data_IF_983857013046
#
_entry.id   IF_983857013046
#
_cell.length_a   1.000
_cell.length_b   1.000
_cell.length_c   1.000
_cell.angle_alpha   90.00
_cell.angle_beta   90.00
_cell.angle_gamma   90.00
#
_symmetry.space_group_name_H-M   'P 1'
#
loop_
_entity.id
_entity.type
_entity.pdbx_description
1 polymer ?
#
# COMPACT_ATOMS: atom_id res chain seq x y z
N UNK A 1 8.52 9.27 33.32
CA UNK A 1 9.32 8.72 32.09
C UNK A 1 9.67 7.12 32.84
N UNK A 2 9.51 6.16 32.41
CA UNK A 2 10.28 5.09 32.40
C UNK A 2 11.41 5.18 31.91
N UNK A 3 12.88 4.36 32.53
CA UNK A 3 13.64 4.66 31.66
C UNK A 3 14.07 3.04 30.98
N UNK A 4 14.64 3.34 30.13
CA UNK A 4 14.83 2.01 29.14
C UNK A 4 15.20 0.89 29.49
N UNK A 5 16.31 0.66 30.94
CA UNK A 5 17.13 0.01 31.68
C UNK A 5 15.25 -0.78 32.64
N UNK A 6 14.67 0.22 32.21
CA UNK A 6 13.49 -0.22 33.56
C UNK A 6 11.83 -1.50 32.88
N UNK A 7 12.73 -1.41 31.17
CA UNK A 7 11.91 -2.33 30.91
C UNK A 7 12.32 -3.89 30.49
N UNK A 8 11.27 -4.74 30.54
CA UNK A 8 11.89 -6.27 30.64
C UNK A 8 11.43 -6.15 29.24
N UNK A 9 13.02 -7.20 29.02
CA UNK A 9 13.36 -7.55 27.27
C UNK A 9 12.57 -8.90 26.87
N UNK A 10 12.62 -8.98 25.73
CA UNK A 10 13.12 -8.38 24.85
C UNK A 10 11.91 -7.38 24.38
N UNK A 11 11.94 -5.94 23.55
CA UNK A 11 10.80 -5.62 23.63
C UNK A 11 11.76 -4.94 21.92
N UNK A 12 10.79 -4.04 21.68
CA UNK A 12 11.27 -3.09 19.96
C UNK A 12 10.79 -1.58 20.84
N UNK A 13 12.10 -0.61 20.13
CA UNK A 13 12.23 0.35 20.53
C UNK A 13 12.71 1.25 19.44
N UNK A 14 11.69 2.53 19.45
CA UNK A 14 12.00 3.42 18.10
C UNK A 14 12.19 4.94 18.58
N UNK A 15 13.34 4.70 17.34
CA UNK A 15 14.13 6.18 17.68
C UNK A 15 13.71 7.18 16.97
N UNK A 16 13.09 8.18 18.32
CA UNK A 16 12.05 8.98 17.07
C UNK A 16 12.22 9.94 16.43
N UNK A 17 13.73 10.51 16.78
CA UNK A 17 14.21 11.57 15.37
C UNK A 17 14.60 10.94 14.50
N UNK A 18 15.61 9.63 14.38
CA UNK A 18 15.38 9.10 12.33
C UNK A 18 13.49 9.10 12.04
N UNK A 19 13.11 8.17 13.11
CA UNK A 19 11.50 8.20 11.97
C UNK A 19 11.09 9.66 11.53
N UNK A 20 11.08 10.73 12.65
CA UNK A 20 10.78 11.74 12.16
C UNK A 20 11.67 12.47 11.01
N UNK A 21 13.10 12.11 11.17
CA UNK A 21 13.56 12.17 9.94
C UNK A 21 12.87 11.81 8.60
N UNK A 22 13.07 10.52 8.60
CA UNK A 22 12.65 9.61 7.45
C UNK A 22 10.77 10.11 6.89
N UNK A 23 10.66 10.37 8.13
CA UNK A 23 8.85 10.69 7.42
C UNK A 23 8.93 11.98 6.67
N UNK A 24 10.05 13.60 7.43
CA UNK A 24 10.03 14.43 6.49
C UNK A 24 10.46 14.64 5.17
N UNK A 25 11.61 13.13 5.20
CA UNK A 25 11.97 13.01 3.54
C UNK A 25 10.96 12.46 2.99
N UNK A 26 10.31 11.32 3.40
CA UNK A 26 8.75 11.07 2.60
C UNK A 26 7.63 12.33 2.10
N UNK A 27 7.70 13.05 2.72
CA UNK A 27 6.90 14.14 2.62
C UNK A 27 7.55 15.41 1.82
N UNK A 28 8.93 15.49 1.77
CA UNK A 28 9.24 15.73 0.86
C UNK A 28 8.86 15.71 -0.57
N UNK A 29 8.74 14.42 -1.55
CA UNK A 29 8.95 13.80 -2.06
C UNK A 29 7.84 13.47 -2.55
N UNK A 30 6.49 12.79 -1.59
CA UNK A 30 5.32 12.28 -2.02
C UNK A 30 4.50 12.61 -0.54
N UNK A 31 3.97 14.05 -1.08
CA UNK A 31 2.81 14.86 0.11
C UNK A 31 1.57 14.46 -0.09
N UNK A 32 0.66 14.53 1.00
CA UNK A 32 -0.72 14.30 0.69
C UNK A 32 -1.40 12.93 0.25
N UNK A 33 -2.13 13.05 -0.86
CA UNK A 33 -2.70 11.76 -1.44
C UNK A 33 -1.40 11.27 -2.37
N UNK A 34 -0.13 11.82 -2.72
CA UNK A 34 0.87 11.01 -3.69
C UNK A 34 1.73 9.87 -2.94
N UNK A 35 1.18 9.89 -1.38
CA UNK A 35 1.81 8.39 -0.67
C UNK A 35 0.49 7.84 0.13
N UNK A 36 0.10 6.63 -0.17
CA UNK A 36 -0.93 5.78 0.49
C UNK A 36 -0.29 4.51 1.66
N UNK A 37 0.24 5.18 2.94
CA UNK A 37 1.20 4.44 3.68
C UNK A 37 0.73 3.69 3.95
N UNK A 38 1.60 1.89 3.36
CA UNK A 38 1.18 0.75 3.75
C UNK A 38 1.01 0.02 5.22
N UNK A 39 0.46 -0.29 6.01
CA UNK A 39 0.20 -0.11 7.07
C UNK A 39 1.27 -1.89 7.70
N UNK A 40 1.31 -2.47 6.85
CA UNK A 40 1.72 -3.70 6.78
C UNK A 40 3.26 -3.56 7.48
N UNK A 41 4.15 -2.72 7.37
CA UNK A 41 5.49 -2.21 7.66
C UNK A 41 5.72 -2.25 9.15
N UNK A 42 4.24 -1.59 9.63
CA UNK A 42 4.11 -1.36 11.23
C UNK A 42 3.23 -1.44 12.03
N UNK A 43 1.83 -2.28 11.58
CA UNK A 43 1.03 -2.68 12.18
C UNK A 43 0.54 -1.58 13.26
N UNK A 44 0.56 -0.62 13.49
CA UNK A 44 0.14 -0.23 14.52
C UNK A 44 -0.66 0.91 14.06
N UNK A 45 -2.07 1.35 15.02
CA UNK A 45 -2.77 2.19 14.76
C UNK A 45 -2.38 3.73 15.05
N UNK A 46 -1.82 4.05 15.97
CA UNK A 46 -0.90 5.20 16.54
C UNK A 46 0.02 5.63 15.78
N UNK A 47 0.58 4.62 15.25
CA UNK A 47 1.51 5.77 14.16
C UNK A 47 0.85 5.44 12.78
N UNK A 48 -0.38 5.11 12.59
CA UNK A 48 -0.73 5.54 11.95
C UNK A 48 -1.70 7.02 11.66
N UNK A 49 -2.46 7.03 13.12
CA UNK A 49 -2.97 8.38 13.83
C UNK A 49 -1.40 9.25 13.60
N UNK A 50 -0.29 9.25 13.57
CA UNK A 50 0.49 10.24 13.80
C UNK A 50 0.74 10.66 11.91
N UNK A 51 0.82 9.50 11.40
CA UNK A 51 0.79 9.93 9.67
C UNK A 51 -0.38 10.74 9.16
N UNK A 52 -1.86 10.32 9.68
CA UNK A 52 -2.63 11.43 9.82
C UNK A 52 -3.06 12.56 9.65
N UNK A 53 -2.25 12.64 10.98
CA UNK A 53 -1.60 14.26 11.52
C UNK A 53 -0.69 14.86 10.59
N UNK A 54 0.55 14.04 10.24
CA UNK A 54 1.34 14.43 9.06
C UNK A 54 0.66 14.73 8.27
N UNK A 55 -0.72 14.97 7.67
CA UNK A 55 -1.13 15.09 5.96
C UNK A 55 -1.11 13.76 4.80
N UNK A 56 -1.19 12.43 5.70
CA UNK A 56 -1.81 11.37 5.10
C UNK A 56 -3.09 10.64 5.46
N UNK A 57 -4.29 10.87 4.51
CA UNK A 57 -5.50 10.56 5.02
C UNK A 57 -5.98 9.04 4.63
N UNK A 58 -5.18 8.48 3.24
CA UNK A 58 -5.39 7.35 3.07
C UNK A 58 -4.56 6.19 3.96
N UNK A 59 -4.97 4.83 3.88
CA UNK A 59 -3.94 3.81 4.45
C UNK A 59 -4.22 2.70 3.02
N UNK A 60 -3.25 2.14 2.91
CA UNK A 60 -3.17 1.01 2.36
C UNK A 60 -2.84 -0.40 3.19
N UNK A 61 -3.46 -1.37 2.99
CA UNK A 61 -3.55 -2.65 4.24
C UNK A 61 -3.54 -3.99 3.43
N UNK A 62 -2.95 -5.09 3.67
CA UNK A 62 -2.21 -6.09 3.19
C UNK A 62 -3.40 -7.10 4.07
N UNK A 63 -3.94 -6.93 4.52
CA UNK A 63 -5.19 -8.02 4.95
C UNK A 63 -6.15 -7.35 6.00
N UNK A 64 -7.28 -7.99 6.17
CA UNK A 64 -8.54 -6.88 6.41
C UNK A 64 -8.79 -7.05 7.93
N UNK A 65 -7.93 -7.83 8.62
CA UNK A 65 -7.42 -7.65 10.17
C UNK A 65 -6.94 -6.01 10.26
N UNK A 66 -5.88 -5.45 9.22
CA UNK A 66 -5.10 -4.38 9.56
C UNK A 66 -6.43 -3.16 9.48
N UNK A 67 -7.56 -3.55 7.98
CA UNK A 67 -8.27 -2.84 8.00
C UNK A 67 -8.98 -2.70 9.38
N UNK A 68 -10.04 -3.99 9.54
CA UNK A 68 -10.49 -3.54 11.07
C UNK A 68 -10.11 -2.70 12.11
N UNK A 69 -8.63 -2.89 11.83
CA UNK A 69 -7.61 -2.07 13.35
C UNK A 69 -7.97 -0.62 12.95
N UNK A 70 -7.75 -0.45 11.84
CA UNK A 70 -8.13 0.57 11.44
C UNK A 70 -8.93 1.64 11.66
N UNK A 71 -10.43 1.35 11.07
CA UNK A 71 -11.77 1.17 10.94
C UNK A 71 -11.97 1.39 12.68
N UNK A 72 -11.87 0.56 13.50
CA UNK A 72 -12.06 0.68 14.90
C UNK A 72 -11.25 1.93 15.74
N UNK A 73 -10.28 1.95 15.40
CA UNK A 73 -9.67 3.60 15.43
C UNK A 73 -10.33 4.75 14.97
N UNK A 74 -11.07 4.95 14.37
CA UNK A 74 -11.29 6.09 13.70
C UNK A 74 -10.16 6.61 12.60
N UNK A 75 -9.56 5.61 11.84
CA UNK A 75 -8.86 5.85 10.54
C UNK A 75 -9.76 5.08 9.44
N UNK A 76 -10.49 4.96 9.20
CA UNK A 76 -11.31 4.07 8.02
C UNK A 76 -12.25 4.96 6.59
N UNK A 77 -11.80 6.24 6.64
CA UNK A 77 -12.42 7.37 5.62
C UNK A 77 -12.14 7.00 4.41
N UNK A 78 -10.50 6.57 4.37
CA UNK A 78 -10.22 6.10 2.89
C UNK A 78 -8.97 4.98 3.24
N UNK A 79 -9.50 3.60 3.12
CA UNK A 79 -8.80 2.23 3.06
C UNK A 79 -8.64 1.96 1.76
N UNK A 80 -7.05 1.35 1.27
CA UNK A 80 -7.19 0.34 0.42
C UNK A 80 -6.88 -1.13 0.63
N UNK A 81 -7.12 -2.20 0.69
CA UNK A 81 -6.93 -3.34 0.71
C UNK A 81 -5.95 -3.71 -0.88
N UNK A 82 -5.41 -3.73 -0.62
CA UNK A 82 -4.13 -3.95 -1.66
C UNK A 82 -3.68 -5.90 -1.56
N UNK A 83 -4.48 -6.57 -1.48
CA UNK A 83 -4.91 -7.84 -1.77
C UNK A 83 -5.96 -8.19 -2.16
N UNK A 84 -6.15 -9.57 -2.59
CA UNK A 84 -6.99 -10.21 -3.33
C UNK A 84 -7.83 -10.77 -2.04
N UNK A 85 -9.31 -11.17 -1.74
CA UNK A 85 -9.79 -11.81 -1.12
C UNK A 85 -11.25 -12.30 -1.65
N UNK A 86 -11.34 -13.17 -0.51
CA UNK A 86 -12.72 -13.86 -0.99
C UNK A 86 -13.34 -13.55 -0.27
N UNK A 87 -13.23 -12.97 1.16
CA UNK A 87 -14.04 -13.22 2.24
C UNK A 87 -15.17 -12.10 2.31
N UNK A 88 -16.22 -11.87 1.26
CA UNK A 88 -17.46 -11.48 1.69
C UNK A 88 -17.70 -10.70 2.93
N UNK A 89 -18.05 -11.50 4.04
CA UNK A 89 -18.51 -11.39 5.02
C UNK A 89 -17.90 -10.40 5.82
N UNK A 90 -16.57 -10.67 5.79
CA UNK A 90 -15.58 -9.51 6.69
C UNK A 90 -15.80 -8.17 6.07
N UNK A 91 -15.77 -8.13 4.77
CA UNK A 91 -15.40 -6.94 3.86
C UNK A 91 -16.98 -6.08 4.15
N UNK A 92 -18.48 -6.97 4.40
CA UNK A 92 -19.74 -6.41 4.58
C UNK A 92 -19.28 -6.18 5.87
N UNK A 93 -18.78 -6.47 6.74
CA UNK A 93 -19.27 -6.06 8.27
C UNK A 93 -18.41 -4.64 8.68
N UNK A 94 -17.06 -4.35 7.87
CA UNK A 94 -16.12 -3.13 7.77
C UNK A 94 -17.11 -2.07 7.12
N UNK A 95 -18.04 -2.56 6.12
CA UNK A 95 -18.94 -1.33 5.19
C UNK A 95 -19.57 -1.13 6.04
N UNK A 96 -20.69 -2.09 7.21
CA UNK A 96 -22.17 -2.14 7.87
C UNK A 96 -21.60 -0.63 9.29
N UNK A 97 -20.22 -1.15 9.50
CA UNK A 97 -19.54 -0.04 10.29
C UNK A 97 -19.12 1.10 9.91
N UNK A 98 -19.26 1.44 8.68
CA UNK A 98 -19.39 2.39 7.86
C UNK A 98 -17.90 3.28 7.57
N UNK A 99 -16.60 2.09 7.19
CA UNK A 99 -15.27 1.95 6.76
C UNK A 99 -15.91 2.40 5.20
N UNK A 100 -14.55 3.30 4.70
CA UNK A 100 -14.92 3.28 2.76
C UNK A 100 -13.33 2.55 2.61
N UNK A 101 -13.27 1.53 2.38
CA UNK A 101 -13.35 0.63 1.54
C UNK A 101 -12.63 0.48 -0.34
N UNK A 102 -11.17 0.75 -0.78
CA UNK A 102 -11.29 0.25 -2.25
C UNK A 102 -10.86 -1.30 -1.85
N UNK A 103 -11.12 -1.87 -3.32
CA UNK A 103 -10.86 -3.41 -2.90
C UNK A 103 -9.52 -3.71 -4.41
N UNK A 104 -8.59 -4.52 -4.18
CA UNK A 104 -7.64 -4.61 -5.26
C UNK A 104 -8.84 -6.24 -5.72
N UNK A 105 -8.78 -6.17 -7.07
CA UNK A 105 -9.70 -7.40 -7.88
C UNK A 105 -8.57 -7.78 -8.91
N UNK A 106 -8.27 -9.18 -9.33
CA UNK A 106 -7.58 -9.89 -10.42
C UNK A 106 -8.38 -11.06 -10.98
N UNK A 107 -9.60 -10.92 -10.68
CA UNK A 107 -10.45 -11.84 -11.14
C UNK A 107 -12.32 -11.81 -10.88
N UNK A 108 -12.59 -12.64 -11.68
CA UNK A 108 -14.48 -12.62 -11.64
C UNK A 108 -14.74 -13.10 -10.21
N UNK A 109 -13.89 -14.08 -9.11
CA UNK A 109 -14.14 -14.49 -8.14
C UNK A 109 -14.17 -12.86 -7.21
N UNK A 110 -13.06 -12.95 -7.26
CA UNK A 110 -12.54 -11.39 -6.07
C UNK A 110 -13.77 -10.34 -6.58
N UNK A 111 -13.78 -10.12 -8.11
CA UNK A 111 -15.26 -9.25 -7.88
C UNK A 111 -16.42 -9.45 -7.50
N UNK A 112 -16.90 -10.68 -7.36
CA UNK A 112 -18.05 -11.23 -7.01
C UNK A 112 -17.85 -11.18 -5.08
N UNK A 113 -16.91 -11.73 -4.71
CA UNK A 113 -16.75 -11.29 -3.32
C UNK A 113 -16.40 -9.67 -2.80
N UNK A 114 -16.09 -9.07 -3.60
CA UNK A 114 -16.28 -7.55 -3.23
C UNK A 114 -17.77 -7.05 -3.47
N UNK A 115 -18.31 -7.34 -4.35
CA UNK A 115 -19.41 -6.89 -4.85
C UNK A 115 -20.87 -8.15 -3.46
N UNK A 116 -20.14 -8.75 -3.07
CA UNK A 116 -21.12 -9.59 -1.83
C UNK A 116 -20.60 -8.88 -0.43
N UNK A 117 -19.63 -8.47 -1.05
CA UNK A 117 -19.26 -7.70 0.85
C UNK A 117 -19.46 -5.81 0.71
N UNK A 118 -20.26 -5.58 -0.09
CA UNK A 118 -21.23 -4.60 -0.04
C UNK A 118 -19.95 -3.45 -0.68
N UNK A 119 -18.91 -3.83 -1.02
CA UNK A 119 -18.10 -3.11 -1.60
C UNK A 119 -18.16 -1.89 -3.13
N UNK A 120 -18.26 -0.41 -2.88
CA UNK A 120 -18.87 -0.37 -4.12
C UNK A 120 -17.15 0.21 -5.00
N UNK A 121 -16.04 0.44 -4.37
CA UNK A 121 -14.47 0.40 -5.20
C UNK A 121 -14.14 -0.15 -5.03
N UNK A 122 -13.51 -0.08 -6.57
CA UNK A 122 -12.59 -1.53 -6.55
C UNK A 122 -11.26 -0.53 -7.45
N UNK A 123 -9.71 -1.41 -7.63
CA UNK A 123 -9.04 -1.17 -8.11
C UNK A 123 -8.34 -2.81 -9.03
N UNK A 124 -8.51 -2.48 -10.33
CA UNK A 124 -7.71 -3.97 -11.10
C UNK A 124 -6.85 -4.51 -10.81
N UNK A 125 -6.14 -5.06 -10.10
CA UNK A 125 -4.38 -5.48 -9.84
C UNK A 125 -4.13 -5.88 -11.40
N UNK A 126 -2.96 -5.33 -11.41
CA UNK A 126 -2.22 -6.00 -12.39
C UNK A 126 -0.94 -6.47 -12.74
N UNK A 127 -0.29 -7.36 -13.05
CA UNK A 127 1.20 -8.08 -12.93
C UNK A 127 1.52 -7.33 -13.86
N UNK A 128 2.55 -6.43 -13.28
CA UNK A 128 3.83 -6.12 -14.30
C UNK A 128 5.39 -6.10 -13.86
N UNK A 129 5.23 -7.53 -13.24
CA UNK A 129 6.28 -8.43 -13.49
C UNK A 129 7.04 -9.22 -12.43
N UNK A 130 6.07 -8.99 -11.22
CA UNK A 130 6.03 -9.92 -9.90
C UNK A 130 5.31 -11.32 -9.99
N UNK A 131 5.24 -12.48 -10.41
CA UNK A 131 4.28 -13.05 -10.77
C UNK A 131 3.56 -13.83 -9.19
N UNK A 132 2.70 -12.82 -8.07
CA UNK A 132 2.19 -13.26 -7.16
C UNK A 132 1.02 -13.15 -7.19
N UNK A 133 0.26 -12.13 -7.97
CA UNK A 133 -1.06 -11.90 -7.90
C UNK A 133 -1.31 -10.85 -9.19
N UNK A 134 -2.08 -10.36 -9.21
CA UNK A 134 -2.98 -9.18 -10.59
C UNK A 134 -3.18 -10.45 -11.85
N UNK A 135 -4.05 -9.68 -12.68
CA UNK A 135 -4.30 -10.05 -13.84
C UNK A 135 -3.43 -9.91 -14.99
N UNK A 136 -3.33 -10.51 -16.25
CA UNK A 136 -2.52 -9.89 -17.07
C UNK A 136 -3.37 -9.31 -18.11
N UNK A 137 -2.83 -8.48 -18.80
CA UNK A 137 -2.71 -7.26 -19.44
C UNK A 137 -3.81 -7.76 -20.72
N UNK A 138 -3.78 -8.73 -21.19
CA UNK A 138 -5.31 -8.57 -21.63
C UNK A 138 -6.53 -9.06 -21.19
N UNK A 139 -6.07 -9.22 -20.16
CA UNK A 139 -7.93 -9.68 -19.12
C UNK A 139 -8.47 -8.60 -18.30
N UNK A 140 -7.85 -7.45 -18.49
CA UNK A 140 -8.11 -6.09 -17.92
C UNK A 140 -9.41 -5.89 -18.24
N UNK A 141 -9.38 -5.50 -19.46
CA UNK A 141 -10.58 -5.19 -20.20
C UNK A 141 -12.40 -5.87 -20.11
N UNK A 142 -11.84 -7.40 -20.07
CA UNK A 142 -12.71 -7.90 -19.30
C UNK A 142 -13.22 -8.15 -17.98
N UNK A 143 -12.49 -8.25 -17.38
CA UNK A 143 -12.31 -7.17 -15.81
C UNK A 143 -12.98 -6.48 -15.09
N UNK A 144 -12.40 -5.33 -16.13
CA UNK A 144 -13.32 -4.01 -15.62
C UNK A 144 -14.58 -3.68 -16.44
N UNK A 145 -15.05 -4.66 -17.41
CA UNK A 145 -16.13 -4.60 -18.07
C UNK A 145 -17.21 -5.47 -16.72
N UNK A 146 -16.57 -6.73 -15.86
CA UNK A 146 -17.65 -7.41 -15.50
C UNK A 146 -17.94 -6.30 -14.29
N UNK A 147 -16.83 -6.23 -13.92
CA UNK A 147 -16.76 -5.20 -12.39
C UNK A 147 -18.08 -3.91 -12.56
N UNK A 148 -18.06 -3.55 -13.42
CA UNK A 148 -18.79 -2.59 -13.61
C UNK A 148 -20.35 -2.83 -13.85
N UNK A 149 -20.66 -3.87 -14.70
CA UNK A 149 -22.09 -5.03 -15.02
C UNK A 149 -22.29 -5.25 -13.74
N UNK A 150 -21.34 -5.62 -12.33
CA UNK A 150 -22.03 -6.21 -11.16
C UNK A 150 -21.90 -4.77 -10.66
N UNK A 151 -21.95 -3.40 -11.19
CA UNK A 151 -22.38 -2.20 -10.15
C UNK A 151 -21.57 -1.68 -9.43
N UNK A 152 -19.99 -2.47 -9.82
CA UNK A 152 -18.71 -1.72 -8.59
C UNK A 152 -18.24 -0.53 -9.69
N UNK A 153 -17.77 0.06 -9.09
CA UNK A 153 -16.49 1.66 -9.90
C UNK A 153 -15.17 0.90 -9.75
N UNK A 154 -15.23 1.32 -10.93
CA UNK A 154 -13.64 0.55 -11.37
C UNK A 154 -12.96 2.13 -10.84
N UNK A 155 -11.98 2.65 -10.02
CA UNK A 155 -11.41 4.30 -10.15
C UNK A 155 -9.95 3.86 -10.71
N UNK A 156 -9.42 2.74 -11.30
CA UNK A 156 -8.29 2.64 -11.84
C UNK A 156 -7.58 1.19 -11.59
N UNK A 157 -5.98 1.17 -11.54
CA UNK A 157 -5.19 0.25 -11.73
C UNK A 157 -4.56 0.29 -10.08
N UNK A 158 -3.98 -0.73 -10.02
CA UNK A 158 -3.21 -1.55 -9.26
C UNK A 158 -1.80 -2.11 -9.69
N UNK A 159 -0.67 -2.07 -8.92
CA UNK A 159 0.12 -2.87 -9.87
C UNK A 159 1.43 -2.63 -8.91
N UNK A 160 2.06 -3.87 -8.41
CA UNK A 160 3.37 -3.89 -7.53
C UNK A 160 4.40 -4.23 -8.00
N UNK A 161 5.45 -3.68 -8.44
CA UNK A 161 6.60 -3.57 -8.82
C UNK A 161 7.73 -4.66 -7.50
N UNK A 162 7.10 -4.85 -6.83
CA UNK A 162 8.09 -5.91 -5.73
C UNK A 162 9.69 -6.64 -5.83
N UNK A 163 9.68 -6.86 -7.43
CA UNK A 163 10.95 -7.27 -7.65
C UNK A 163 12.25 -6.20 -7.65
N UNK A 164 11.78 -5.35 -7.86
CA UNK A 164 12.55 -4.40 -8.19
C UNK A 164 12.94 -3.56 -6.76
N UNK A 165 12.35 -4.08 -5.68
CA UNK A 165 12.61 -3.31 -4.08
C UNK A 165 13.71 -3.25 -3.74
N UNK A 166 14.69 -4.36 -4.34
CA UNK A 166 15.82 -4.38 -3.59
C UNK A 166 16.97 -5.05 -4.87
N UNK A 167 16.68 -3.89 -5.88
CA UNK A 167 17.65 -3.98 -6.77
C UNK A 167 19.33 -2.90 -6.30
N UNK A 168 20.10 -3.65 -6.57
CA UNK A 168 21.02 -2.44 -5.79
C UNK A 168 21.64 -0.97 -6.77
N UNK A 169 21.79 -1.20 -7.79
CA UNK A 169 21.66 -0.08 -8.94
C UNK A 169 20.64 0.68 -9.09
N UNK A 170 20.51 1.97 -9.35
CA UNK A 170 19.67 2.97 -9.43
C UNK A 170 19.22 2.85 -10.58
N UNK A 171 20.23 2.68 -11.80
CA UNK A 171 19.36 2.79 -13.06
C UNK A 171 19.03 1.58 -13.29
N UNK A 172 19.47 0.62 -13.14
CA UNK A 172 18.80 -0.84 -13.59
C UNK A 172 17.22 -0.90 -12.83
N UNK A 173 17.66 -0.52 -11.21
CA UNK A 173 16.33 -0.26 -10.93
C UNK A 173 14.97 0.42 -11.47
N UNK A 174 15.28 1.74 -12.31
CA UNK A 174 14.55 2.80 -13.05
C UNK A 174 14.32 2.26 -14.15
N UNK A 175 14.73 1.58 -14.96
CA UNK A 175 14.66 1.33 -16.13
C UNK A 175 13.57 -0.13 -15.93
N UNK A 176 13.84 -1.24 -14.69
CA UNK A 176 12.67 -2.07 -14.28
C UNK A 176 11.22 -1.07 -14.22
N UNK A 177 11.22 -0.37 -13.19
CA UNK A 177 10.24 0.49 -12.49
C UNK A 177 9.61 1.01 -14.04
N UNK A 178 9.95 1.64 -14.85
CA UNK A 178 9.64 2.24 -16.12
C UNK A 178 8.70 0.98 -16.83
N UNK A 179 9.58 -0.29 -16.83
CA UNK A 179 8.95 -0.94 -18.17
C UNK A 179 7.83 -1.32 -17.22
N UNK A 180 7.68 -1.70 -15.56
CA UNK A 180 6.41 -2.32 -14.41
C UNK A 180 5.44 -1.50 -15.39
N UNK A 181 5.89 0.31 -15.36
CA UNK A 181 4.75 1.00 -15.68
C UNK A 181 4.36 1.49 -16.35
N UNK A 182 4.88 0.68 -17.97
CA UNK A 182 4.75 1.60 -19.26
C UNK A 182 3.17 -0.03 -19.07
N UNK A 183 3.39 -1.04 -18.32
CA UNK A 183 2.02 -2.00 -18.32
C UNK A 183 1.36 -1.56 -17.53
N UNK A 184 1.20 -0.98 -16.69
CA UNK A 184 0.46 -0.53 -15.93
C UNK A 184 -0.70 0.80 -16.39
N UNK A 185 -0.04 1.85 -16.97
CA UNK A 185 -0.35 2.38 -18.34
C UNK A 185 -0.86 2.55 -19.08
N UNK A 186 -0.69 1.29 -19.45
CA UNK A 186 -1.29 0.53 -20.36
C UNK A 186 -2.96 -0.32 -20.22
N UNK A 187 -2.49 -0.55 -19.22
CA UNK A 187 -3.90 -1.11 -18.25
C UNK A 187 -4.96 0.10 -18.01
N UNK A 188 -4.13 1.04 -17.44
CA UNK A 188 -4.89 2.40 -17.05
C UNK A 188 -5.57 2.96 -17.97
N UNK A 189 -4.67 3.08 -19.40
CA UNK A 189 -5.87 3.52 -20.76
C UNK A 189 -7.46 2.65 -20.82
N UNK A 190 -7.33 1.45 -20.41
CA UNK A 190 -8.34 0.77 -20.44
C UNK A 190 -9.52 0.68 -19.68
N UNK A 191 -8.78 0.82 -18.08
CA UNK A 191 -9.85 1.22 -17.47
C UNK A 191 -10.50 2.50 -16.89
N UNK A 192 -9.41 3.52 -17.47
CA UNK A 192 -9.51 4.81 -16.89
C UNK A 192 -9.61 4.46 -15.62
N UNK A 193 -10.31 6.01 -14.79
CA UNK A 193 -10.32 5.82 -13.05
C UNK A 193 -9.20 7.37 -13.08
N UNK A 194 -9.55 7.29 -11.35
CA UNK A 194 -8.10 8.40 -10.81
C UNK A 194 -7.22 7.93 -10.40
N UNK A 195 -7.30 7.01 -10.11
CA UNK A 195 -5.81 5.98 -9.20
C UNK A 195 -5.01 5.05 -10.40
N UNK A 196 -3.47 5.52 -9.62
CA UNK A 196 -2.91 4.28 -10.25
C UNK A 196 -2.28 4.37 -9.34
N UNK A 197 -2.32 3.21 -8.62
CA UNK A 197 -1.78 2.79 -7.03
C UNK A 197 -0.69 1.83 -7.15
N UNK A 198 0.74 2.21 -6.78
CA UNK A 198 2.18 1.33 -6.89
C UNK A 198 3.25 1.52 -5.94
N UNK A 199 4.32 0.90 -6.42
CA UNK A 199 5.48 1.25 -6.12
C UNK A 199 5.67 0.69 -4.17
N UNK A 200 6.76 0.98 -3.50
CA UNK A 200 6.74 0.97 -2.50
C UNK A 200 8.47 2.01 -2.11
N UNK A 201 9.10 1.34 -1.03
CA UNK A 201 9.71 2.32 -0.63
C UNK A 201 11.05 2.24 -1.43
N UNK A 202 11.14 1.09 -2.02
CA UNK A 202 12.46 0.94 -3.00
C UNK A 202 12.67 1.85 -4.18
N UNK A 203 11.40 1.98 -4.19
CA UNK A 203 10.59 2.72 -6.11
C UNK A 203 10.23 3.92 -5.65
N UNK A 204 10.05 4.55 -5.14
CA UNK A 204 9.06 5.87 -3.95
C UNK A 204 9.78 6.91 -5.05
N UNK A 205 10.97 7.19 -5.22
CA UNK A 205 11.82 8.27 -6.07
C UNK A 205 11.57 8.04 -7.27
N UNK A 206 11.52 6.75 -8.31
CA UNK A 206 11.59 6.52 -9.22
C UNK A 206 10.44 6.30 -10.10
N UNK A 207 9.23 6.31 -9.52
CA UNK A 207 7.93 5.98 -9.81
C UNK A 207 7.58 7.75 -10.36
N UNK A 208 7.59 7.54 -11.24
CA UNK A 208 6.63 8.78 -12.20
C UNK A 208 5.04 8.90 -12.67
N UNK A 209 4.49 7.33 -12.87
CA UNK A 209 3.62 7.76 -13.05
C UNK A 209 2.29 7.74 -12.26
N UNK A 210 2.68 6.87 -11.22
CA UNK A 210 1.89 6.11 -10.17
C UNK A 210 0.99 7.91 -9.37
N UNK A 211 0.04 7.75 -9.57
CA UNK A 211 -1.10 8.90 -8.94
C UNK A 211 -0.39 8.69 -7.14
N UNK A 212 -0.38 7.66 -6.27
CA UNK A 212 -0.09 7.05 -5.13
C UNK A 212 1.25 6.21 -5.09
N UNK A 213 1.89 5.86 -4.41
CA UNK A 213 2.78 5.00 -3.63
C UNK A 213 2.79 4.17 -2.78
N UNK A 214 2.74 3.10 -2.43
CA UNK A 214 2.39 2.29 -1.32
C UNK A 214 3.36 1.94 -0.79
N UNK A 215 4.31 3.16 -0.21
CA UNK A 215 5.44 3.08 0.80
C UNK A 215 5.13 2.59 1.94
N UNK A 216 5.99 2.07 2.89
CA UNK A 216 5.18 2.20 4.52
C UNK A 216 6.75 1.74 5.27
N UNK A 217 7.44 0.58 4.70
CA UNK A 217 8.95 0.51 5.26
C UNK A 217 10.03 1.72 5.78
N UNK A 218 9.70 2.95 5.02
CA UNK A 218 10.52 4.09 4.62
C UNK A 218 10.79 4.61 6.77
N UNK A 219 10.16 4.25 7.32
CA UNK A 219 9.50 4.68 8.74
C UNK A 219 10.35 4.24 9.19
N UNK A 220 10.76 3.09 9.42
CA UNK A 220 11.48 2.31 10.51
C UNK A 220 12.71 1.02 9.37
N UNK A 221 12.81 1.30 8.33
CA UNK A 221 13.93 0.53 7.12
C UNK A 221 14.04 -0.76 7.74
N UNK A 222 14.40 -1.39 7.43
CA UNK A 222 15.58 -2.49 7.89
C UNK A 222 17.04 -3.25 6.72
N UNK A 223 18.04 -3.81 7.62
CA UNK A 223 19.09 -3.93 7.59
C UNK A 223 19.09 -4.58 5.52
N UNK A 224 18.06 -5.00 4.74
CA UNK A 224 17.90 -4.72 3.63
C UNK A 224 18.16 -4.05 2.75
N UNK A 225 17.51 -2.50 3.23
CA UNK A 225 17.58 -1.83 2.05
C UNK A 225 18.78 -0.95 2.41
N UNK A 226 19.71 -1.44 3.17
CA UNK A 226 21.27 -0.57 3.20
C UNK A 226 21.77 -0.66 1.79
N UNK A 227 21.76 -2.01 0.78
CA UNK A 227 21.83 -2.18 -0.45
C UNK A 227 21.43 -1.40 -1.30
N UNK A 228 20.57 -0.30 -1.27
CA UNK A 228 19.68 0.30 -2.09
C UNK A 228 20.16 1.85 -2.49
N UNK A 229 21.14 2.32 -1.02
CA UNK A 229 21.21 3.63 -1.07
C UNK A 229 20.06 4.76 -0.90
N UNK A 230 19.36 4.18 -0.33
CA UNK A 230 17.84 5.06 -0.16
C UNK A 230 18.51 6.12 0.85
N UNK A 231 17.60 7.41 1.28
CA UNK A 231 17.59 8.24 1.85
C UNK A 231 17.67 8.53 3.52
N UNK A 232 16.55 7.04 3.76
CA UNK A 232 16.16 6.76 4.94
C UNK A 232 17.29 5.85 5.76
N UNK A 233 16.95 6.17 6.98
CA UNK A 233 17.77 5.40 8.46
C UNK A 233 17.16 4.50 9.03
N UNK A 234 17.64 3.11 9.63
CA UNK A 234 17.17 2.43 10.38
C UNK A 234 16.83 3.47 11.80
N UNK A 235 15.40 3.33 12.15
CA UNK A 235 15.10 3.72 13.24
C UNK A 235 14.32 2.79 14.14
N UNK A 236 13.96 1.32 14.53
CA UNK A 236 13.39 0.42 14.84
C UNK A 236 14.96 -0.59 15.15
N UNK A 237 14.70 -0.72 16.46
CA UNK A 237 15.33 -1.74 17.19
C UNK A 237 15.50 -2.80 18.12
N UNK A 238 15.58 -3.95 18.41
CA UNK A 238 15.42 -4.86 18.58
C UNK A 238 16.05 -5.00 20.22
N UNK A 239 15.91 -4.86 21.02
CA UNK A 239 16.63 -4.63 22.46
C UNK A 239 16.59 -6.02 23.43
N UNK A 240 17.18 -6.70 23.37
CA UNK A 240 17.24 -8.27 24.06
C UNK A 240 18.34 -8.52 25.18
N UNK A 241 18.30 -9.01 26.14
CA UNK A 241 19.80 -9.77 27.11
C UNK A 241 19.95 -11.41 26.78
#
# INVERSE_FOLDING_TARGET
MRKLNDLQTPYLAVDLEIFQRNLEIMQSVRPGSSLRPHVKAFKSTDIAGILKQGGYSGFCCATIKELEGLAANGLGDDLLLANETLNASRLRSLVDHGASVIVAVDSSETIDAAKEGGIRNVLIDVNVGLPRCGCDLEEVQALSAYARRKGLNVQGVMGYEGHLMFTPDRADRKEGVDKAMQVLQEAHSITGGDIISAGGTGTFDLNELATEIQAGSFLFMYTRYSTVGLPFEESLTIVST
#
